data_IF_893410475480
#
_entry.id   IF_893410475480
#
_cell.length_a   1.000
_cell.length_b   1.000
_cell.length_c   1.000
_cell.angle_alpha   90.00
_cell.angle_beta   90.00
_cell.angle_gamma   90.00
#
_symmetry.space_group_name_H-M   'P 1'
#
loop_
_entity.id
_entity.type
_entity.pdbx_description
1 polymer ?
#
# COMPACT_ATOMS: atom_id res chain seq x y z
N UNK A 1 -5.42 -10.42 1.42
CA UNK A 1 -4.39 -9.49 1.60
C UNK A 1 -3.11 -9.84 0.45
N UNK A 2 -2.44 -9.11 0.17
CA UNK A 2 -1.36 -9.25 -0.32
C UNK A 2 0.32 -9.07 0.83
N UNK A 3 1.01 -10.26 0.85
CA UNK A 3 2.31 -9.85 1.56
C UNK A 3 2.99 -8.97 0.89
N UNK A 4 3.99 -8.05 1.78
CA UNK A 4 4.83 -7.02 1.42
C UNK A 4 5.60 -6.33 2.72
N UNK A 5 6.73 -5.96 2.27
CA UNK A 5 7.82 -5.72 3.42
C UNK A 5 7.67 -4.10 3.68
N UNK A 6 7.67 -3.50 4.47
CA UNK A 6 7.66 -1.54 4.76
C UNK A 6 9.21 -1.25 4.42
N UNK A 7 9.50 -0.39 3.10
CA UNK A 7 10.35 0.14 2.74
C UNK A 7 10.77 1.18 3.16
N UNK A 8 9.62 2.27 3.48
CA UNK A 8 9.59 3.35 3.65
C UNK A 8 8.45 3.64 4.87
N UNK A 9 8.91 4.08 5.81
CA UNK A 9 7.92 5.05 7.34
C UNK A 9 7.86 6.40 7.48
N UNK A 10 7.10 7.24 7.10
CA UNK A 10 7.29 8.83 7.57
C UNK A 10 5.73 9.05 8.13
N UNK A 11 6.08 9.52 9.55
CA UNK A 11 5.14 9.64 10.45
C UNK A 11 4.85 11.44 10.55
N UNK A 12 3.50 11.90 9.36
CA UNK A 12 3.53 13.11 9.27
C UNK A 12 2.60 14.09 10.46
N UNK A 13 2.33 13.66 11.25
CA UNK A 13 1.26 14.25 12.23
C UNK A 13 0.15 13.01 12.71
N UNK A 14 -0.75 13.27 12.00
CA UNK A 14 -2.44 12.68 12.06
C UNK A 14 -1.97 11.22 10.83
N UNK A 15 -1.15 11.47 10.15
CA UNK A 15 -1.05 10.49 9.23
C UNK A 15 0.41 9.65 9.17
N UNK A 16 0.37 8.35 8.48
CA UNK A 16 1.09 7.69 8.57
C UNK A 16 1.02 7.24 7.16
N UNK A 17 2.54 7.56 6.12
CA UNK A 17 3.36 7.36 4.65
C UNK A 17 3.94 6.31 5.05
N UNK A 18 3.52 5.16 4.37
CA UNK A 18 4.65 3.97 3.95
C UNK A 18 4.71 3.79 2.77
N UNK A 19 5.59 3.17 2.00
CA UNK A 19 6.33 2.16 0.99
C UNK A 19 6.26 0.84 1.24
N UNK A 20 5.77 0.24 0.81
CA UNK A 20 5.49 -1.43 0.81
C UNK A 20 6.18 -2.03 -0.10
N UNK A 21 7.16 -2.95 -0.64
CA UNK A 21 7.43 -3.15 -1.98
C UNK A 21 6.52 -4.81 -1.38
N UNK A 22 5.46 -4.88 -2.73
CA UNK A 22 4.90 -6.18 -2.85
C UNK A 22 5.62 -7.01 -4.35
N UNK A 23 6.39 -7.95 -3.65
CA UNK A 23 7.27 -8.82 -4.78
C UNK A 23 7.55 -7.87 -6.30
N UNK A 24 8.17 -7.04 -5.47
CA UNK A 24 9.33 -5.77 -6.51
C UNK A 24 8.35 -4.97 -6.99
N UNK A 25 6.96 -5.20 -6.61
CA UNK A 25 6.23 -3.60 -7.07
C UNK A 25 6.01 -2.88 -5.87
N UNK A 26 6.17 -1.33 -5.60
CA UNK A 26 6.23 -0.64 -4.72
C UNK A 26 4.64 -0.03 -4.39
N UNK A 27 4.23 -0.25 -3.70
CA UNK A 27 2.51 0.23 -3.06
C UNK A 27 2.61 0.99 -2.57
N UNK A 28 2.46 2.52 -2.29
CA UNK A 28 2.12 3.74 -1.49
C UNK A 28 1.23 3.83 -0.87
N UNK A 29 1.19 3.81 0.87
CA UNK A 29 -0.18 3.72 1.23
C UNK A 29 -0.26 4.87 2.41
N UNK A 30 -1.23 5.60 2.30
CA UNK A 30 -2.02 6.83 3.63
C UNK A 30 -2.61 5.66 4.91
N UNK A 31 -2.12 5.97 5.95
CA UNK A 31 -2.47 5.72 7.08
C UNK A 31 -3.14 6.43 7.84
N UNK A 32 -4.36 7.17 7.98
CA UNK A 32 -5.12 8.03 8.55
C UNK A 32 -5.40 7.33 10.51
N UNK A 33 -5.23 6.34 10.58
CA UNK A 33 -5.18 5.76 11.78
C UNK A 33 -3.36 5.65 12.91
N UNK A 34 -3.79 5.09 13.94
CA UNK A 34 -2.57 4.82 14.76
C UNK A 34 -2.03 3.45 14.35
N UNK A 35 -0.93 2.72 13.57
CA UNK A 35 -0.72 1.18 13.15
C UNK A 35 0.82 1.66 13.53
N UNK A 36 0.77 0.13 14.45
CA UNK A 36 2.62 -0.25 14.99
C UNK A 36 3.47 -0.49 14.03
N UNK A 37 3.63 -0.13 12.90
CA UNK A 37 4.49 0.04 11.69
C UNK A 37 5.61 0.26 11.82
N UNK A 38 6.31 -0.63 11.14
CA UNK A 38 8.12 -0.45 11.58
C UNK A 38 8.90 -0.96 10.10
N UNK A 39 9.90 0.26 9.54
CA UNK A 39 10.44 -0.35 8.44
C UNK A 39 11.12 -1.44 8.38
N UNK A 40 11.11 -2.07 7.42
CA UNK A 40 11.39 -3.70 7.49
C UNK A 40 10.42 -4.59 7.68
N UNK A 41 9.40 -3.97 8.43
CA UNK A 41 8.70 -5.04 9.09
C UNK A 41 7.92 -5.84 7.66
N UNK A 42 7.26 -7.04 7.94
CA UNK A 42 6.25 -7.53 7.27
C UNK A 42 4.93 -7.32 7.55
N UNK A 43 4.19 -6.91 6.27
CA UNK A 43 2.82 -6.97 6.60
C UNK A 43 1.79 -7.34 5.27
N UNK A 44 0.61 -7.32 5.89
CA UNK A 44 -0.45 -7.86 4.75
C UNK A 44 -0.86 -6.28 4.07
N UNK A 45 -1.20 -6.12 3.23
CA UNK A 45 -2.29 -5.06 2.16
C UNK A 45 -3.57 -5.84 1.86
N UNK A 46 -4.55 -5.42 1.82
CA UNK A 46 -5.75 -5.36 1.70
C UNK A 46 -5.96 -3.85 0.99
N UNK A 47 -6.95 -4.40 -0.09
CA UNK A 47 -7.31 -2.99 -1.11
C UNK A 47 -8.74 -3.47 -0.79
N UNK A 48 -9.65 -2.22 -0.31
CA UNK A 48 -10.82 -2.18 -0.01
C UNK A 48 -11.49 -2.41 -1.87
N UNK A 49 -12.20 -3.16 -2.07
CA UNK A 49 -12.43 -3.55 -3.56
C UNK A 49 -13.65 -2.77 -3.64
N UNK A 50 -14.16 -1.85 -3.23
CA UNK A 50 -15.25 -0.90 -3.45
C UNK A 50 -14.30 1.09 -4.19
N UNK A 51 -13.09 0.42 -3.84
CA UNK A 51 -12.33 1.83 -4.17
C UNK A 51 -11.16 1.36 -5.01
N UNK A 52 -11.52 -0.04 -5.63
CA UNK A 52 -9.90 -0.38 -6.23
C UNK A 52 -10.83 -0.08 -8.05
N UNK A 53 -9.95 0.35 -8.64
CA UNK A 53 -9.94 0.32 -10.43
C UNK A 53 -9.33 -0.59 -10.99
N UNK A 54 -9.55 -1.26 -11.84
CA UNK A 54 -9.26 -2.56 -12.59
C UNK A 54 -9.02 -1.95 -14.13
N UNK A 55 -7.86 -2.42 -15.14
CA UNK A 55 -7.50 -1.39 -16.37
C UNK A 55 -7.14 -2.89 -16.96
N UNK A 56 -7.75 -2.71 -17.84
CA UNK A 56 -7.20 -3.59 -19.38
C UNK A 56 -6.05 -3.56 -19.44
N UNK A 57 -5.00 -4.78 -19.68
CA UNK A 57 -3.63 -3.90 -19.62
C UNK A 57 -3.09 -4.17 -20.95
N UNK A 58 -3.98 -3.77 -22.04
CA UNK A 58 -3.42 -4.22 -23.44
C UNK A 58 -4.08 -2.50 -23.98
N UNK A 59 -5.04 -2.24 -23.43
CA UNK A 59 -5.57 -0.94 -24.16
C UNK A 59 -5.65 0.15 -22.92
N UNK A 60 -5.93 0.24 -21.72
CA UNK A 60 -5.51 1.24 -20.65
C UNK A 60 -7.22 1.23 -20.38
N UNK A 61 -7.99 0.65 -21.21
CA UNK A 61 -9.49 0.99 -20.54
C UNK A 61 -9.78 0.74 -19.44
N UNK A 62 -10.54 1.65 -18.39
CA UNK A 62 -10.97 0.85 -16.72
C UNK A 62 -11.89 0.43 -17.08
N UNK A 63 -11.97 -0.97 -16.34
CA UNK A 63 -12.95 -1.89 -16.11
C UNK A 63 -13.81 -1.94 -15.20
#
# INVERSE_FOLDING_TARGET
GMPGTVTLLEATGSEIFARVDCAGEEIACLFRERLPLRQGAQVGIEVDRACAHLFDAKTGRRM
#
